data_IF_943365202251
#
_entry.id   IF_943365202251
#
_cell.length_a   1.000
_cell.length_b   1.000
_cell.length_c   1.000
_cell.angle_alpha   90.00
_cell.angle_beta   90.00
_cell.angle_gamma   90.00
#
_symmetry.space_group_name_H-M   'P 1'
#
loop_
_entity.id
_entity.type
_entity.pdbx_description
1 polymer ?
#
# COMPACT_ATOMS: atom_id res chain seq x y z
N UNK A 1 -14.60 11.21 41.50
CA UNK A 1 -14.11 10.75 40.08
C UNK A 1 -13.49 9.55 40.04
N UNK A 2 -13.86 8.43 39.65
CA UNK A 2 -12.79 7.38 39.73
C UNK A 2 -13.02 6.42 37.95
N UNK A 3 -11.67 6.37 37.28
CA UNK A 3 -11.58 6.15 36.22
C UNK A 3 -11.71 5.14 35.72
N UNK A 4 -12.40 4.57 35.19
CA UNK A 4 -12.76 3.34 34.90
C UNK A 4 -11.37 2.96 34.29
N UNK A 5 -11.06 1.46 34.26
CA UNK A 5 -9.66 0.54 34.52
C UNK A 5 -10.94 0.04 33.00
N UNK A 6 -10.80 0.11 31.93
CA UNK A 6 -11.21 -0.65 30.71
C UNK A 6 -10.56 -2.10 30.58
N UNK A 7 -10.93 -3.04 31.89
CA UNK A 7 -10.81 -4.28 31.52
C UNK A 7 -11.12 -5.26 30.32
N UNK A 8 -10.47 -5.06 29.20
CA UNK A 8 -10.38 -5.92 28.60
C UNK A 8 -10.78 -7.66 28.55
N UNK A 9 -12.00 -8.10 28.80
CA UNK A 9 -12.35 -9.22 29.38
C UNK A 9 -11.98 -10.53 28.37
N UNK A 10 -11.88 -11.63 28.56
CA UNK A 10 -11.63 -12.88 28.08
C UNK A 10 -12.53 -12.99 26.68
N UNK A 11 -13.92 -12.68 27.18
CA UNK A 11 -15.07 -12.99 26.26
C UNK A 11 -14.96 -11.91 25.14
N UNK A 12 -14.97 -10.63 25.39
CA UNK A 12 -14.16 -9.32 24.07
C UNK A 12 -12.88 -9.82 23.62
N UNK A 13 -11.60 -10.20 24.22
CA UNK A 13 -10.91 -11.07 23.13
C UNK A 13 -11.56 -12.17 21.95
N UNK A 14 -12.02 -12.92 22.81
CA UNK A 14 -12.71 -14.27 22.04
C UNK A 14 -13.38 -13.99 20.96
N UNK A 15 -14.70 -13.24 21.36
CA UNK A 15 -15.33 -12.13 19.95
C UNK A 15 -14.31 -11.11 18.82
N UNK A 16 -13.53 -10.62 19.40
CA UNK A 16 -12.55 -9.98 18.50
C UNK A 16 -11.99 -10.95 17.99
N UNK A 17 -11.52 -11.91 17.98
CA UNK A 17 -10.71 -13.50 17.45
C UNK A 17 -12.02 -13.74 16.32
N UNK A 18 -12.71 -14.19 16.81
CA UNK A 18 -13.90 -14.63 15.66
C UNK A 18 -13.99 -13.74 14.75
N UNK A 19 -14.20 -12.35 15.18
CA UNK A 19 -14.69 -11.22 14.22
C UNK A 19 -13.43 -11.34 12.97
N UNK A 20 -12.27 -11.57 13.51
CA UNK A 20 -10.93 -11.45 12.38
C UNK A 20 -11.33 -12.61 11.47
N UNK A 21 -11.47 -13.75 12.36
CA UNK A 21 -11.39 -15.23 11.52
C UNK A 21 -12.53 -15.22 10.22
N UNK A 22 -13.47 -14.77 10.62
CA UNK A 22 -15.34 -14.35 9.84
C UNK A 22 -14.69 -13.69 8.67
N UNK A 23 -13.85 -12.29 9.16
CA UNK A 23 -13.46 -11.21 7.89
C UNK A 23 -12.26 -12.20 7.04
N UNK A 24 -11.30 -12.93 7.78
CA UNK A 24 -10.35 -13.40 6.54
C UNK A 24 -10.81 -14.60 5.74
N UNK A 25 -11.71 -15.44 6.27
CA UNK A 25 -12.60 -16.07 5.56
C UNK A 25 -13.65 -15.81 4.17
N UNK A 26 -13.61 -13.97 4.01
CA UNK A 26 -13.90 -13.43 3.31
C UNK A 26 -13.05 -12.86 2.27
N UNK A 27 -12.21 -12.39 2.69
CA UNK A 27 -11.01 -11.48 2.40
C UNK A 27 -9.70 -12.06 1.11
N UNK A 28 -9.85 -11.70 0.05
CA UNK A 28 -8.12 -12.21 -0.44
C UNK A 28 -7.45 -12.08 0.14
N UNK A 29 -6.58 -13.47 0.67
CA UNK A 29 -5.38 -13.47 1.23
C UNK A 29 -4.11 -14.15 0.26
N UNK A 30 -2.59 -13.11 0.44
CA UNK A 30 -1.71 -13.25 -0.02
C UNK A 30 -1.65 -15.22 -0.14
N UNK A 31 -1.69 -15.79 -1.17
CA UNK A 31 -0.73 -17.28 -0.75
C UNK A 31 0.42 -17.48 -1.38
N UNK A 32 1.14 -16.15 -2.00
CA UNK A 32 2.63 -16.45 -2.85
C UNK A 32 2.63 -15.11 -3.13
N UNK A 33 4.20 -14.74 -3.02
CA UNK A 33 4.79 -13.57 -2.81
C UNK A 33 6.44 -14.23 -3.90
N UNK A 34 6.94 -13.38 -4.95
CA UNK A 34 8.15 -13.29 -5.59
C UNK A 34 8.44 -12.09 -6.12
N UNK A 35 9.83 -12.47 -6.22
CA UNK A 35 10.00 -11.18 -7.60
C UNK A 35 10.24 -11.67 -8.90
N UNK A 36 10.14 -11.04 -9.89
CA UNK A 36 9.85 -11.33 -11.04
C UNK A 36 10.75 -10.26 -11.49
N UNK A 37 12.59 -10.48 -11.86
CA UNK A 37 13.31 -9.86 -12.27
C UNK A 37 13.42 -9.71 -14.01
N UNK A 38 12.66 -10.49 -14.26
CA UNK A 38 12.64 -10.39 -15.96
C UNK A 38 11.78 -8.59 -15.59
N UNK A 39 10.54 -8.19 -15.08
CA UNK A 39 9.88 -7.06 -15.03
C UNK A 39 10.18 -6.23 -14.46
N UNK A 40 11.18 -6.49 -13.21
CA UNK A 40 11.27 -5.14 -12.31
C UNK A 40 10.19 -5.36 -11.54
N UNK A 41 9.28 -6.21 -10.82
CA UNK A 41 7.56 -6.80 -10.02
C UNK A 41 7.94 -7.73 -8.78
N UNK A 42 7.27 -7.13 -7.91
CA UNK A 42 6.67 -8.21 -7.12
C UNK A 42 5.08 -8.47 -7.49
N UNK A 43 5.64 -10.03 -7.65
CA UNK A 43 4.48 -10.33 -8.08
C UNK A 43 3.72 -11.71 -6.45
N UNK A 44 2.19 -11.10 -6.41
CA UNK A 44 1.48 -12.07 -5.61
C UNK A 44 0.31 -12.60 -5.61
N UNK A 45 0.51 -13.57 -5.65
CA UNK A 45 -1.14 -14.42 -6.00
C UNK A 45 -1.80 -14.25 -4.82
N UNK A 46 -2.91 -14.33 -4.94
CA UNK A 46 -4.07 -14.38 -3.70
C UNK A 46 -4.97 -15.86 -3.58
N UNK A 47 -5.47 -16.40 -2.43
CA UNK A 47 -6.26 -17.71 -2.06
C UNK A 47 -7.23 -18.07 -3.25
N UNK A 48 -7.81 -16.77 -3.42
CA UNK A 48 -8.80 -16.88 -4.41
C UNK A 48 -8.34 -16.83 -6.45
N UNK A 49 -7.13 -16.99 -6.34
CA UNK A 49 -6.91 -17.15 -8.08
C UNK A 49 -6.67 -15.87 -8.65
N UNK A 50 -6.77 -14.67 -7.71
CA UNK A 50 -6.54 -13.46 -8.33
C UNK A 50 -5.20 -13.16 -8.10
N UNK A 51 -4.38 -12.07 -9.23
CA UNK A 51 -2.74 -11.92 -9.01
C UNK A 51 -2.64 -10.54 -8.60
N UNK A 52 -1.58 -10.03 -7.88
CA UNK A 52 -1.04 -8.26 -8.20
C UNK A 52 0.32 -8.00 -8.50
N UNK A 53 0.47 -7.55 -9.65
CA UNK A 53 1.93 -7.49 -10.06
C UNK A 53 2.14 -5.85 -9.69
N UNK A 54 3.02 -5.99 -9.56
CA UNK A 54 3.38 -4.53 -8.52
C UNK A 54 4.81 -4.23 -9.25
N UNK A 55 5.45 -2.69 -10.00
CA UNK A 55 6.86 -2.34 -9.95
C UNK A 55 7.34 -2.38 -8.57
N UNK A 56 8.62 -2.92 -8.67
CA UNK A 56 9.20 -2.87 -7.02
C UNK A 56 10.07 -1.54 -6.89
N UNK A 57 9.73 -0.36 -8.04
CA UNK A 57 10.03 1.07 -7.81
C UNK A 57 8.79 1.72 -7.05
N UNK A 58 7.65 1.03 -7.25
CA UNK A 58 6.68 1.57 -6.21
C UNK A 58 6.48 1.30 -4.86
N UNK A 59 7.49 0.39 -4.10
CA UNK A 59 6.93 -0.15 -2.85
C UNK A 59 8.20 0.65 -1.96
N UNK A 60 7.63 0.98 -1.33
CA UNK A 60 8.71 2.03 -0.32
C UNK A 60 9.41 0.82 0.37
N UNK A 61 11.44 1.26 0.16
CA UNK A 61 12.04 0.24 0.88
C UNK A 61 12.74 -0.61 0.19
N UNK A 62 11.77 -1.06 -1.03
CA UNK A 62 12.43 -1.83 -2.09
C UNK A 62 12.62 -1.46 -3.27
N UNK A 63 12.73 -0.13 -3.67
CA UNK A 63 13.59 0.66 -4.86
C UNK A 63 15.08 0.61 -4.99
N UNK A 64 15.41 0.33 -3.86
CA UNK A 64 17.16 0.82 -4.05
C UNK A 64 17.64 -0.83 -3.70
N UNK A 65 17.20 -2.11 -3.70
CA UNK A 65 17.06 -3.13 -2.92
C UNK A 65 17.97 -4.44 -3.71
N UNK A 66 18.77 -4.78 -3.70
CA UNK A 66 19.23 -6.04 -4.74
C UNK A 66 18.28 -7.36 -4.97
N UNK A 67 18.47 -8.42 -5.44
CA UNK A 67 17.76 -9.32 -6.07
C UNK A 67 17.87 -9.83 -5.17
N UNK A 68 18.87 -11.09 -4.75
CA UNK A 68 18.84 -11.40 -3.30
C UNK A 68 17.88 -10.75 -2.09
N UNK A 69 17.81 -9.63 -1.82
CA UNK A 69 17.01 -8.99 -0.76
C UNK A 69 15.35 -8.82 -1.24
N UNK A 70 15.41 -8.79 -2.46
CA UNK A 70 13.94 -8.74 -2.90
C UNK A 70 13.08 -10.56 -3.15
N UNK A 71 14.38 -11.04 -3.30
CA UNK A 71 13.68 -12.49 -2.78
C UNK A 71 13.24 -13.30 -1.59
N UNK A 72 13.65 -12.25 -0.62
CA UNK A 72 13.38 -13.00 0.24
C UNK A 72 11.92 -12.03 1.04
N UNK A 73 11.45 -11.89 0.48
CA UNK A 73 9.77 -11.23 0.44
C UNK A 73 9.17 -12.84 0.85
N UNK A 74 8.43 -12.68 2.58
CA UNK A 74 7.87 -13.42 2.68
C UNK A 74 6.18 -13.08 3.11
N UNK A 75 5.22 -13.73 3.61
CA UNK A 75 3.79 -13.96 4.10
C UNK A 75 3.93 -13.35 5.23
N UNK A 76 3.03 -12.66 5.65
CA UNK A 76 2.97 -11.95 7.07
C UNK A 76 1.54 -12.36 7.51
N UNK A 77 1.51 -12.34 9.12
CA UNK A 77 -0.21 -12.18 9.47
C UNK A 77 -1.29 -12.21 9.08
N UNK A 78 -1.00 -14.06 8.99
CA UNK A 78 -2.26 -14.83 7.91
C UNK A 78 -2.63 -14.35 6.58
N UNK A 79 -1.52 -13.64 5.53
CA UNK A 79 -1.75 -13.27 4.32
C UNK A 79 -2.44 -12.05 4.26
N UNK A 80 -2.29 -11.59 5.40
CA UNK A 80 -2.97 -9.97 5.13
C UNK A 80 -1.69 -9.22 4.89
N UNK A 81 -0.30 -9.38 5.28
CA UNK A 81 0.63 -8.77 5.03
C UNK A 81 2.08 -9.36 4.51
N UNK A 82 3.01 -8.33 3.82
CA UNK A 82 4.26 -8.52 3.07
C UNK A 82 5.67 -8.34 4.12
N UNK A 83 6.28 -8.85 4.13
CA UNK A 83 7.38 -8.24 4.76
C UNK A 83 8.26 -8.39 3.92
N UNK A 84 9.52 -7.88 4.17
CA UNK A 84 11.19 -8.34 3.93
C UNK A 84 11.92 -7.38 5.03
N UNK A 85 11.92 -8.70 5.56
CA UNK A 85 12.38 -8.59 7.01
C UNK A 85 14.83 -8.16 7.07
N UNK A 86 15.13 -8.30 5.55
CA UNK A 86 16.49 -7.69 5.69
C UNK A 86 16.15 -5.76 5.11
N UNK A 87 15.26 -5.43 4.66
CA UNK A 87 14.91 -3.92 4.24
C UNK A 87 13.87 -3.35 5.45
N UNK A 88 13.55 -3.70 6.50
CA UNK A 88 12.59 -3.32 6.90
C UNK A 88 11.23 -2.73 6.56
N UNK A 89 10.62 -3.44 5.80
CA UNK A 89 9.61 -3.29 4.78
C UNK A 89 8.67 -4.05 4.47
N UNK A 90 7.40 -3.90 5.30
CA UNK A 90 6.05 -4.27 5.81
C UNK A 90 5.46 -3.34 4.79
N UNK A 91 4.15 -4.52 4.17
CA UNK A 91 3.03 -4.23 3.34
C UNK A 91 1.77 -5.01 3.38
N UNK A 92 0.80 -3.87 3.69
CA UNK A 92 -0.82 -4.74 3.91
C UNK A 92 -1.16 -4.87 2.52
N UNK A 93 -1.54 -6.30 1.99
CA UNK A 93 -2.29 -6.85 1.61
C UNK A 93 -3.66 -6.16 0.42
N UNK A 94 -4.35 -4.91 1.56
CA UNK A 94 -5.30 -4.24 1.48
C UNK A 94 -4.76 -2.41 1.11
N UNK A 95 -3.76 -2.24 1.68
CA UNK A 95 -3.05 -1.00 1.44
C UNK A 95 -2.56 -0.89 -0.12
N UNK A 96 -1.79 -2.44 -0.57
CA UNK A 96 -1.59 -2.47 -2.02
C UNK A 96 -2.19 -2.53 -2.81
N UNK A 97 -3.40 -3.30 -2.80
CA UNK A 97 -4.74 -3.52 -3.48
C UNK A 97 -5.39 -1.98 -3.38
N UNK A 98 -5.31 -0.96 -2.59
CA UNK A 98 -5.83 0.39 -2.79
C UNK A 98 -4.50 1.43 -3.46
N UNK A 99 -3.89 0.56 -4.21
CA UNK A 99 -2.54 1.44 -4.30
C UNK A 99 -1.85 2.08 -3.22
N UNK A 100 -1.67 1.96 -2.12
CA UNK A 100 -0.63 2.55 -1.13
C UNK A 100 0.57 1.55 -0.82
N UNK A 101 1.54 2.48 -1.71
CA UNK A 101 3.00 1.56 -1.54
C UNK A 101 3.91 1.95 -0.70
N UNK A 102 3.53 2.69 0.48
CA UNK A 102 4.61 3.70 1.53
C UNK A 102 3.42 4.47 1.91
N UNK A 103 4.20 4.78 3.37
CA UNK A 103 4.00 6.23 3.74
C UNK A 103 3.55 7.28 3.37
N UNK A 104 2.65 8.24 3.85
CA UNK A 104 2.26 9.36 3.26
C UNK A 104 3.18 10.31 2.59
N UNK A 105 4.84 10.53 3.03
CA UNK A 105 5.81 11.09 2.51
C UNK A 105 5.92 10.72 0.98
N UNK A 106 6.26 9.25 0.98
CA UNK A 106 6.42 8.25 0.40
C UNK A 106 5.44 9.02 -1.32
N UNK A 107 4.48 8.31 -1.24
CA UNK A 107 3.12 8.16 -1.61
C UNK A 107 2.83 9.98 -2.27
N UNK A 108 3.06 10.81 -1.35
CA UNK A 108 3.20 12.37 -1.80
C UNK A 108 4.26 12.51 -3.30
N UNK A 109 5.97 11.79 -2.60
CA UNK A 109 6.74 12.10 -3.47
C UNK A 109 6.41 10.88 -4.86
N UNK A 110 5.86 10.18 -4.76
CA UNK A 110 5.18 9.25 -5.90
C UNK A 110 4.36 10.27 -7.29
N UNK A 111 3.23 10.80 -6.11
CA UNK A 111 2.89 11.28 -7.36
C UNK A 111 3.32 12.58 -7.64
N UNK A 112 3.92 13.36 -6.77
CA UNK A 112 4.63 14.47 -7.71
C UNK A 112 5.64 13.96 -8.65
N UNK A 113 6.44 12.93 -8.55
CA UNK A 113 7.01 12.08 -9.65
C UNK A 113 6.26 12.13 -10.51
N UNK A 114 5.31 11.45 -10.65
CA UNK A 114 4.51 11.01 -11.64
C UNK A 114 3.63 12.10 -12.51
N UNK A 115 3.21 13.20 -11.70
CA UNK A 115 3.15 14.36 -12.03
C UNK A 115 3.91 14.92 -12.64
N UNK A 116 5.08 14.96 -12.63
CA UNK A 116 6.32 15.82 -13.16
C UNK A 116 6.70 16.12 -15.00
N UNK A 117 5.75 15.08 -15.31
CA UNK A 117 5.82 14.45 -16.75
C UNK A 117 5.53 15.84 -17.34
N UNK A 118 6.52 17.13 -17.84
CA UNK A 118 6.44 17.55 -18.90
C UNK A 118 6.00 17.37 -20.49
N UNK A 119 4.71 17.11 -20.85
CA UNK A 119 4.04 17.02 -22.50
C UNK A 119 3.97 17.74 -23.11
N UNK A 120 3.90 18.30 -24.09
CA UNK A 120 3.03 19.72 -24.94
C UNK A 120 1.39 19.57 -24.72
N UNK A 121 0.99 18.05 -24.51
CA UNK A 121 -0.15 18.06 -24.33
C UNK A 121 -0.52 18.48 -22.65
N UNK A 122 0.50 17.63 -21.83
CA UNK A 122 -0.12 18.75 -20.36
C UNK A 122 0.51 19.62 -20.35
N UNK A 123 0.90 20.06 -20.79
CA UNK A 123 0.68 21.96 -21.16
C UNK A 123 -0.22 22.47 -21.87
N UNK A 124 -0.49 22.14 -22.64
CA UNK A 124 -1.51 22.50 -23.15
C UNK A 124 -3.08 22.29 -22.90
N UNK A 125 -3.56 21.00 -21.70
CA UNK A 125 -4.65 21.12 -20.97
C UNK A 125 -4.22 22.14 -19.86
N UNK A 126 -3.36 22.07 -19.24
CA UNK A 126 -3.15 23.05 -18.11
C UNK A 126 -3.51 24.29 -18.20
N UNK A 127 -2.97 24.99 -19.92
CA UNK A 127 -3.22 26.32 -20.25
C UNK A 127 -4.44 26.29 -20.06
N UNK A 128 -5.28 25.37 -20.65
CA UNK A 128 -6.93 25.17 -20.88
C UNK A 128 -7.46 25.35 -19.84
N UNK A 129 -7.40 24.20 -18.66
CA UNK A 129 -7.65 24.32 -17.27
C UNK A 129 -7.32 25.66 -16.28
N UNK A 130 -6.44 26.20 -16.43
CA UNK A 130 -6.19 27.68 -15.87
C UNK A 130 -7.31 28.69 -16.39
N UNK A 131 -7.62 28.87 -17.66
CA UNK A 131 -8.66 29.62 -18.30
C UNK A 131 -10.19 29.31 -18.44
N UNK A 132 -10.16 27.67 -17.01
CA UNK A 132 -11.70 27.92 -16.72
C UNK A 132 -11.56 28.30 -14.89
N UNK A 133 -10.25 28.77 -14.41
CA UNK A 133 -10.52 29.39 -13.40
C UNK A 133 -9.64 28.24 -12.30
N UNK A 134 -8.59 28.69 -11.82
CA UNK A 134 -7.49 27.75 -10.48
C UNK A 134 -8.22 28.20 -9.61
N UNK A 135 -7.49 27.30 -8.20
CA UNK A 135 -7.81 27.35 -6.97
C UNK A 135 -8.51 28.60 -6.99
N UNK A 136 -9.59 28.55 -5.93
CA UNK A 136 -9.70 30.39 -5.74
C UNK A 136 -8.81 30.82 -4.79
N UNK A 137 -8.64 32.11 -4.16
CA UNK A 137 -7.90 32.53 -3.45
C UNK A 137 -8.49 32.05 -2.09
N UNK A 138 -7.79 31.54 -0.70
CA UNK A 138 -8.53 31.85 0.27
C UNK A 138 -9.15 33.46 0.78
N UNK A 139 -10.10 33.52 0.85
CA UNK A 139 -10.65 34.57 1.54
C UNK A 139 -10.06 34.10 2.99
N UNK A 140 -9.03 35.68 3.70
CA UNK A 140 -9.33 35.58 4.63
C UNK A 140 -10.73 36.60 5.51
N UNK A 141 -11.30 35.64 6.23
CA UNK A 141 -12.20 36.72 7.14
C UNK A 141 -12.01 36.32 8.47
#
# INVERSE_FOLDING_TARGET
MAGRANTVTNAEIEAAYRRSDEWLAREPLAASVRYDSEHDTVFVEMNNGAALVIPRRLLQGLEDASEAQLERGTIAAQGTALTWPDLDADFTLGGLLHGIYGGKRWMSELARRAGATKSKAKAAAARANGAKGGRPRKSHL
#
